data_IF_634442555339
#
_entry.id   IF_634442555339
#
_cell.length_a   1.000
_cell.length_b   1.000
_cell.length_c   1.000
_cell.angle_alpha   90.00
_cell.angle_beta   90.00
_cell.angle_gamma   90.00
#
_symmetry.space_group_name_H-M   'P 1'
#
loop_
_entity.id
_entity.type
_entity.pdbx_description
1 polymer ?
#
# COMPACT_ATOMS: atom_id res chain seq x y z
N UNK A 1 -16.82 22.15 8.65
CA UNK A 1 -15.56 23.26 8.64
C UNK A 1 -14.86 22.81 7.32
N UNK A 2 -14.33 23.86 6.84
CA UNK A 2 -12.89 23.89 5.89
C UNK A 2 -11.94 24.92 6.69
N UNK A 3 -10.99 24.19 6.71
CA UNK A 3 -9.80 25.22 6.87
C UNK A 3 -8.45 24.68 6.02
N UNK A 4 -7.78 25.91 5.46
CA UNK A 4 -7.36 25.32 4.45
C UNK A 4 -5.60 26.31 4.77
N UNK A 5 -4.37 25.23 5.00
CA UNK A 5 -3.27 25.96 5.58
C UNK A 5 -2.04 25.78 4.20
N UNK A 6 -1.73 26.89 4.08
CA UNK A 6 -0.64 27.18 3.31
C UNK A 6 0.88 27.64 4.04
N UNK A 7 1.72 26.84 3.62
CA UNK A 7 3.08 27.02 4.31
C UNK A 7 4.28 27.37 3.00
N UNK A 8 5.00 27.90 2.79
CA UNK A 8 5.96 28.50 2.15
C UNK A 8 7.51 28.90 2.63
N UNK A 9 8.40 28.35 2.55
CA UNK A 9 9.95 28.43 2.46
C UNK A 9 10.05 28.39 4.13
N UNK A 10 10.32 26.90 4.47
CA UNK A 10 10.88 27.15 6.42
C UNK A 10 11.83 26.26 6.16
N UNK A 11 12.98 26.38 6.94
CA UNK A 11 14.00 25.48 6.80
C UNK A 11 13.33 24.29 7.75
N UNK A 12 12.71 24.12 8.50
CA UNK A 12 11.91 23.34 9.59
C UNK A 12 10.55 23.36 10.23
N UNK A 13 9.76 22.95 9.99
CA UNK A 13 8.76 23.12 10.41
C UNK A 13 7.84 21.60 11.31
N UNK A 14 7.47 22.22 11.92
CA UNK A 14 6.63 20.54 13.08
C UNK A 14 5.04 21.21 13.11
N UNK A 15 4.30 20.00 12.70
CA UNK A 15 2.78 20.98 13.16
C UNK A 15 2.40 19.51 14.01
N UNK A 16 1.45 20.08 14.96
CA UNK A 16 0.44 18.69 15.91
C UNK A 16 -0.53 19.28 15.68
N UNK A 17 -1.84 18.28 15.20
CA UNK A 17 -2.87 18.46 15.00
C UNK A 17 -3.85 17.26 15.87
N UNK A 18 -4.74 17.67 16.39
CA UNK A 18 -5.35 17.20 17.29
C UNK A 18 -7.25 17.59 16.94
N UNK A 19 -7.73 16.40 16.69
CA UNK A 19 -9.10 16.62 16.24
C UNK A 19 -10.10 15.63 17.13
N UNK A 20 -10.84 16.32 17.70
CA UNK A 20 -11.81 14.94 18.63
C UNK A 20 -12.87 14.94 18.64
N UNK A 21 -13.90 16.08 17.83
CA UNK A 21 -15.00 16.08 17.73
C UNK A 21 -15.38 16.52 16.36
N UNK A 22 -15.40 16.37 15.42
CA UNK A 22 -16.24 17.07 14.13
C UNK A 22 -16.95 16.14 12.89
N UNK A 23 -17.74 16.66 13.47
CA UNK A 23 -18.48 15.69 11.88
C UNK A 23 -18.59 15.62 10.90
N UNK A 24 -17.88 16.82 10.26
CA UNK A 24 -17.62 17.09 8.88
C UNK A 24 -16.68 18.08 8.28
N UNK A 25 -15.58 17.67 8.68
CA UNK A 25 -14.37 18.49 8.49
C UNK A 25 -13.40 18.24 7.33
N UNK A 26 -13.64 19.06 6.69
CA UNK A 26 -12.15 19.11 5.36
C UNK A 26 -10.97 19.78 5.85
N UNK A 27 -9.54 19.48 5.26
CA UNK A 27 -8.33 20.32 5.58
C UNK A 27 -7.88 20.23 4.20
N UNK A 28 -7.19 21.29 3.84
CA UNK A 28 -6.27 21.38 2.91
C UNK A 28 -5.06 22.33 3.33
N UNK A 29 -4.01 21.32 3.24
CA UNK A 29 -2.56 21.51 3.49
C UNK A 29 -1.77 21.59 2.41
N UNK A 30 -1.44 22.58 1.87
CA UNK A 30 -0.20 22.99 1.03
C UNK A 30 0.93 23.18 1.78
N UNK A 31 1.90 22.92 1.36
CA UNK A 31 3.50 23.08 1.78
C UNK A 31 4.41 23.22 0.28
N UNK A 32 5.19 23.98 0.32
CA UNK A 32 5.86 24.60 -1.31
C UNK A 32 7.52 24.99 -0.27
N UNK A 33 8.71 24.25 -0.99
CA UNK A 33 9.73 24.46 -0.60
C UNK A 33 9.84 24.53 1.10
N UNK A 34 9.74 23.19 1.56
CA UNK A 34 9.90 23.05 3.27
C UNK A 34 11.29 21.93 3.35
N UNK A 35 12.59 22.65 3.74
CA UNK A 35 13.48 21.35 3.96
C UNK A 35 13.22 20.10 5.08
N UNK A 36 13.12 20.39 6.40
CA UNK A 36 12.30 19.34 6.88
C UNK A 36 11.00 19.45 7.52
N UNK A 37 10.00 18.43 7.00
CA UNK A 37 8.71 18.55 7.68
C UNK A 37 8.30 17.78 8.36
N UNK A 38 8.08 17.78 9.64
CA UNK A 38 7.59 16.85 10.76
C UNK A 38 5.74 17.14 10.83
N UNK A 39 4.87 16.20 10.63
CA UNK A 39 3.36 16.61 10.74
C UNK A 39 2.98 15.60 11.37
N UNK A 40 2.16 15.61 12.36
CA UNK A 40 1.73 14.69 13.35
C UNK A 40 0.40 14.91 13.85
N UNK A 41 -0.50 14.05 13.45
CA UNK A 41 -1.99 13.42 13.56
C UNK A 41 -2.89 13.14 14.19
N UNK A 42 -3.91 13.06 15.08
CA UNK A 42 -4.42 12.40 15.83
C UNK A 42 -5.78 13.43 15.14
N UNK A 43 -7.01 11.97 15.01
CA UNK A 43 -8.39 12.85 14.44
C UNK A 43 -9.00 11.23 14.94
N UNK A 44 -10.31 12.02 15.50
CA UNK A 44 -11.37 11.14 16.26
C UNK A 44 -12.55 11.72 15.44
N UNK A 45 -13.13 11.61 14.08
CA UNK A 45 -14.16 11.74 13.52
C UNK A 45 -14.23 11.64 11.72
N UNK A 46 -15.36 11.87 11.40
CA UNK A 46 -15.79 12.22 9.74
C UNK A 46 -14.59 13.28 9.26
N UNK A 47 -13.79 12.82 7.86
CA UNK A 47 -12.70 13.49 7.89
C UNK A 47 -12.24 13.08 6.35
N UNK A 48 -12.03 14.76 5.50
CA UNK A 48 -11.43 14.67 4.39
C UNK A 48 -10.23 15.38 4.63
N UNK A 49 -9.03 14.70 4.30
CA UNK A 49 -7.79 15.53 4.06
C UNK A 49 -7.26 15.21 2.57
N UNK A 50 -6.67 16.28 2.50
CA UNK A 50 -5.83 16.75 1.44
C UNK A 50 -4.41 17.39 1.79
N UNK A 51 -3.33 16.59 1.56
CA UNK A 51 -2.41 17.13 1.59
C UNK A 51 -1.42 16.99 -0.01
N UNK A 52 -0.73 18.51 -0.09
CA UNK A 52 0.33 18.97 -1.58
C UNK A 52 1.33 18.99 -0.56
N UNK A 53 2.52 17.82 -0.90
CA UNK A 53 3.58 18.79 -1.04
C UNK A 53 4.35 18.59 -1.87
N UNK A 54 5.68 19.50 -2.30
CA UNK A 54 6.04 20.50 -3.81
C UNK A 54 7.40 20.64 -2.96
N UNK A 55 8.42 20.32 -3.59
CA UNK A 55 9.96 20.17 -3.28
C UNK A 55 10.53 20.56 -2.05
N UNK A 56 10.25 19.42 -0.97
CA UNK A 56 10.17 19.02 0.40
C UNK A 56 11.54 17.93 0.14
N UNK A 57 13.07 18.12 1.33
CA UNK A 57 13.47 17.31 0.97
C UNK A 57 13.55 16.16 2.46
N UNK A 58 12.98 16.01 3.13
CA UNK A 58 12.72 14.81 4.33
C UNK A 58 11.17 15.46 4.83
N UNK A 59 10.48 14.12 4.69
CA UNK A 59 8.93 14.66 5.10
C UNK A 59 8.84 13.23 6.02
N UNK A 60 7.90 13.72 7.24
CA UNK A 60 7.95 12.22 8.13
C UNK A 60 6.39 12.84 8.44
N UNK A 61 5.98 12.37 8.50
CA UNK A 61 4.52 12.01 8.57
C UNK A 61 3.60 11.23 9.20
N UNK A 62 2.90 11.32 10.33
CA UNK A 62 2.53 10.10 11.16
C UNK A 62 1.01 10.82 11.81
N UNK A 63 0.31 9.97 11.34
CA UNK A 63 -1.39 9.74 11.91
C UNK A 63 -1.51 8.50 12.48
N UNK A 64 -2.46 8.89 13.23
CA UNK A 64 -3.47 8.25 13.63
C UNK A 64 -5.03 8.53 14.41
N UNK A 65 -5.83 7.68 13.26
CA UNK A 65 -7.37 7.93 13.27
C UNK A 65 -8.20 6.87 13.39
N UNK A 66 -8.64 7.33 14.71
CA UNK A 66 -9.77 5.97 15.38
C UNK A 66 -11.27 6.42 15.14
N UNK A 67 -11.61 5.58 15.26
CA UNK A 67 -13.48 5.73 15.13
C UNK A 67 -13.94 6.66 14.15
N UNK A 68 -13.38 6.59 12.99
CA UNK A 68 -14.37 7.33 11.72
C UNK A 68 -14.98 6.62 10.77
N UNK A 69 -16.48 7.33 10.77
CA UNK A 69 -17.37 6.24 10.31
C UNK A 69 -16.94 6.34 9.05
N UNK A 70 -16.75 7.37 8.07
CA UNK A 70 -15.58 8.10 6.88
C UNK A 70 -14.54 9.02 6.85
N UNK A 71 -13.80 7.89 5.89
CA UNK A 71 -12.39 8.94 6.18
C UNK A 71 -11.59 8.96 4.64
N UNK A 72 -11.63 9.98 3.97
CA UNK A 72 -11.09 9.91 2.75
C UNK A 72 -9.82 10.90 2.84
N UNK A 73 -8.55 10.21 2.37
CA UNK A 73 -7.30 11.03 2.80
C UNK A 73 -6.41 10.63 1.06
N UNK A 74 -6.35 11.97 0.90
CA UNK A 74 -5.08 11.98 -0.74
C UNK A 74 -4.10 12.79 -0.31
N UNK A 75 -3.33 12.16 -0.60
CA UNK A 75 -1.50 12.72 -0.72
C UNK A 75 -1.02 12.99 -1.87
N UNK A 76 -0.86 13.85 -2.64
CA UNK A 76 -0.03 14.61 -4.05
C UNK A 76 1.12 15.06 -2.77
N UNK A 77 2.53 13.94 -3.22
CA UNK A 77 4.14 14.06 -2.82
C UNK A 77 4.62 14.03 -4.21
N UNK A 78 5.42 15.62 -4.44
CA UNK A 78 7.00 15.77 -4.79
C UNK A 78 8.11 15.97 -4.54
N UNK A 79 8.18 15.52 -3.91
CA UNK A 79 9.63 15.29 -3.39
C UNK A 79 11.18 14.75 -3.57
N UNK A 80 12.09 15.40 -3.09
CA UNK A 80 13.73 14.98 -4.01
C UNK A 80 14.15 13.96 -2.69
N UNK A 81 14.24 13.76 -1.96
CA UNK A 81 15.06 12.92 -0.89
C UNK A 81 14.31 11.84 -0.17
N UNK A 82 13.73 12.26 0.77
CA UNK A 82 13.48 11.18 2.03
C UNK A 82 11.29 11.47 2.19
N UNK A 83 10.87 10.22 1.95
CA UNK A 83 9.47 10.25 2.50
C UNK A 83 9.77 9.49 3.57
N UNK A 84 8.76 9.34 5.03
CA UNK A 84 8.42 8.44 5.68
C UNK A 84 6.88 8.38 6.41
N UNK A 85 6.16 7.69 5.98
CA UNK A 85 4.76 7.83 6.30
C UNK A 85 4.55 6.50 7.01
N UNK A 86 3.58 6.93 8.39
CA UNK A 86 2.94 5.79 9.28
C UNK A 86 1.85 6.12 9.22
N UNK A 87 0.46 5.27 8.89
CA UNK A 87 -0.80 5.60 9.24
C UNK A 87 -1.38 4.44 9.99
N UNK A 88 -1.49 4.50 10.70
CA UNK A 88 -2.91 3.52 11.85
C UNK A 88 -4.13 4.37 11.60
N UNK A 89 -4.74 2.85 11.16
CA UNK A 89 -5.99 3.00 11.55
C UNK A 89 -7.14 1.91 12.58
N UNK A 90 -7.62 2.36 13.38
CA UNK A 90 -8.30 1.32 14.19
C UNK A 90 -10.03 0.92 13.96
N UNK A 91 -10.64 1.70 13.78
CA UNK A 91 -11.88 1.46 13.08
C UNK A 91 -12.49 2.04 12.21
N UNK A 92 -12.92 2.11 11.08
CA UNK A 92 -13.91 2.77 10.05
C UNK A 92 -14.87 1.55 9.23
N UNK A 93 -15.63 2.63 8.84
CA UNK A 93 -17.35 2.08 7.92
C UNK A 93 -16.47 1.89 6.58
N UNK A 94 -16.10 3.37 6.61
CA UNK A 94 -15.31 2.97 4.79
C UNK A 94 -13.89 4.18 4.92
N UNK A 95 -13.37 3.95 4.55
CA UNK A 95 -12.05 4.23 4.11
C UNK A 95 -11.23 4.27 2.95
N UNK A 96 -11.36 5.58 1.77
CA UNK A 96 -10.98 5.66 0.79
C UNK A 96 -9.29 6.41 0.90
N UNK A 97 -7.73 5.83 0.22
CA UNK A 97 -6.84 5.72 0.54
C UNK A 97 -6.13 6.57 -1.09
N UNK A 98 -5.64 7.74 -1.54
CA UNK A 98 -5.22 7.80 -2.62
C UNK A 98 -3.77 8.81 -2.65
N UNK A 99 -2.60 7.36 -2.99
CA UNK A 99 -1.33 8.32 -3.13
C UNK A 99 -0.51 8.31 -4.16
N UNK A 100 -0.43 9.37 -4.61
CA UNK A 100 0.17 9.87 -5.58
C UNK A 100 2.22 10.56 -5.04
N UNK A 101 3.23 9.72 -5.72
CA UNK A 101 4.80 9.95 -5.50
C UNK A 101 4.94 10.14 -6.81
N UNK A 102 5.82 11.72 -6.75
CA UNK A 102 6.59 11.60 -7.90
C UNK A 102 7.86 11.48 -7.16
N UNK A 103 9.24 11.43 -8.05
CA UNK A 103 10.68 11.56 -8.12
C UNK A 103 10.77 11.34 -6.49
N UNK A 104 10.31 10.70 -5.70
CA UNK A 104 11.20 10.35 -4.09
C UNK A 104 12.32 9.42 -4.55
N UNK A 105 13.33 9.85 -3.64
CA UNK A 105 14.65 8.60 -3.79
C UNK A 105 14.10 7.54 -2.66
N UNK A 106 13.76 8.17 -2.10
CA UNK A 106 13.53 7.20 -0.74
C UNK A 106 12.66 7.18 -0.33
N UNK A 107 11.35 6.17 -0.26
CA UNK A 107 9.92 5.92 0.09
C UNK A 107 9.73 4.89 0.83
N UNK A 108 9.50 5.54 2.46
CA UNK A 108 9.21 4.38 3.37
C UNK A 108 7.57 4.33 3.78
N UNK A 109 6.95 3.41 3.24
CA UNK A 109 5.41 3.37 3.98
C UNK A 109 5.32 2.60 5.14
N UNK A 110 4.31 2.34 6.06
CA UNK A 110 3.59 1.50 6.89
C UNK A 110 2.23 1.61 7.47
N UNK A 111 1.26 1.00 7.08
CA UNK A 111 0.23 1.13 7.44
C UNK A 111 -0.32 0.18 8.12
N UNK A 112 -1.31 0.28 9.22
CA UNK A 112 -1.74 -0.80 10.05
C UNK A 112 -3.34 -0.58 10.03
N UNK A 113 -4.21 -1.42 9.99
CA UNK A 113 -5.21 -1.37 10.04
C UNK A 113 -6.17 -2.61 11.10
N UNK A 114 -6.85 -2.03 11.62
CA UNK A 114 -7.46 -3.03 12.64
C UNK A 114 -8.58 -3.79 11.90
N UNK A 115 -9.67 -2.38 12.15
CA UNK A 115 -11.23 -2.80 11.63
C UNK A 115 -11.70 -1.81 10.47
N UNK A 116 -11.62 -2.12 9.18
CA UNK A 116 -12.62 -1.32 8.22
C UNK A 116 -13.54 -2.56 7.95
N UNK A 117 -14.72 -1.97 7.58
CA UNK A 117 -15.74 -3.07 6.33
C UNK A 117 -15.19 -2.75 4.97
N UNK A 118 -15.11 -1.53 4.54
CA UNK A 118 -14.99 -1.20 3.25
C UNK A 118 -13.84 -0.43 2.88
N UNK A 119 -12.53 -0.72 2.41
CA UNK A 119 -11.05 0.05 2.20
C UNK A 119 -10.71 -0.09 0.98
N UNK A 120 -10.76 1.01 -0.14
CA UNK A 120 -10.02 1.27 -1.04
C UNK A 120 -8.83 2.21 -1.36
N UNK A 121 -7.30 1.35 -1.30
CA UNK A 121 -6.48 2.12 -1.43
C UNK A 121 -5.78 1.92 -2.86
N UNK A 122 -5.19 3.07 -3.11
CA UNK A 122 -4.73 3.26 -4.11
C UNK A 122 -3.37 3.93 -4.50
N UNK A 123 -2.17 3.22 -5.27
CA UNK A 123 -1.21 3.92 -4.95
C UNK A 123 -0.48 4.40 -6.63
N UNK A 124 -0.33 5.41 -6.32
CA UNK A 124 0.68 5.85 -7.59
C UNK A 124 1.90 6.06 -7.36
N UNK A 125 3.05 5.33 -7.89
CA UNK A 125 4.56 5.78 -7.26
C UNK A 125 5.35 6.03 -8.28
N UNK A 126 6.09 7.00 -8.30
CA UNK A 126 6.94 7.06 -9.78
C UNK A 126 8.31 7.36 -8.74
N UNK A 127 8.99 6.29 -8.55
CA UNK A 127 10.07 6.52 -7.39
C UNK A 127 11.25 6.19 -8.18
N UNK A 128 12.52 6.71 -7.82
CA UNK A 128 14.03 6.44 -8.79
C UNK A 128 14.62 5.31 -7.86
N UNK A 129 14.56 4.88 -6.57
CA UNK A 129 15.81 4.51 -5.82
C UNK A 129 14.94 3.26 -5.25
N UNK A 130 14.21 3.48 -3.94
CA UNK A 130 13.78 2.54 -2.94
C UNK A 130 12.54 2.97 -2.45
N UNK A 131 11.74 1.98 -2.70
CA UNK A 131 10.08 2.04 -1.92
C UNK A 131 10.35 0.36 -1.20
N UNK A 132 9.71 1.04 0.02
CA UNK A 132 9.79 -0.07 1.22
C UNK A 132 8.17 0.10 1.56
N UNK A 133 7.18 -1.05 1.08
CA UNK A 133 5.92 -0.42 1.76
C UNK A 133 5.49 -1.97 2.72
N UNK A 134 4.85 -1.61 3.52
CA UNK A 134 4.49 -2.50 4.86
C UNK A 134 3.25 -1.96 5.22
N UNK A 135 2.06 -2.98 4.71
CA UNK A 135 0.80 -3.42 5.61
C UNK A 135 0.09 -4.50 5.77
N UNK A 136 -0.03 -4.25 6.60
CA UNK A 136 -0.75 -5.54 7.85
C UNK A 136 -2.56 -4.28 8.07
N UNK A 137 -2.97 -5.81 7.74
CA UNK A 137 -4.66 -5.89 7.98
C UNK A 137 -5.07 -6.85 8.68
N UNK A 138 -5.51 -6.91 10.03
CA UNK A 138 -6.18 -7.89 11.24
C UNK A 138 -7.26 -7.89 10.34
N UNK A 139 -8.82 -7.61 10.10
CA UNK A 139 -9.87 -7.65 9.66
C UNK A 139 -10.37 -6.63 8.81
N UNK A 140 -11.17 -7.08 7.73
CA UNK A 140 -11.86 -6.27 6.69
C UNK A 140 -12.64 -7.06 5.73
N UNK A 141 -14.08 -6.62 5.63
CA UNK A 141 -14.94 -7.32 4.91
C UNK A 141 -14.73 -6.81 3.39
N UNK A 142 -14.72 -5.71 2.94
CA UNK A 142 -14.13 -5.46 1.43
C UNK A 142 -12.82 -4.92 1.89
N UNK A 143 -11.63 -5.50 0.76
CA UNK A 143 -10.71 -4.58 0.26
C UNK A 143 -9.96 -4.65 -1.07
N UNK A 144 -9.88 -3.16 -1.45
CA UNK A 144 -9.19 -3.33 -2.65
C UNK A 144 -8.15 -2.61 -2.73
N UNK A 145 -7.25 -3.49 -3.23
CA UNK A 145 -5.83 -2.74 -3.20
C UNK A 145 -5.44 -2.50 -4.61
N UNK A 146 -4.66 -1.17 -5.09
CA UNK A 146 -4.53 -0.76 -6.57
C UNK A 146 -2.85 0.00 -6.13
N UNK A 147 -2.13 -1.26 -6.89
CA UNK A 147 -0.63 -0.55 -7.38
C UNK A 147 -0.25 -0.55 -8.30
N UNK A 148 0.33 0.69 -8.43
CA UNK A 148 1.07 1.03 -9.65
C UNK A 148 2.51 2.12 -9.20
N UNK A 149 3.10 1.06 -10.01
CA UNK A 149 4.69 1.39 -9.58
C UNK A 149 5.64 1.35 -10.86
N UNK A 150 6.07 2.83 -10.87
CA UNK A 150 7.00 2.92 -12.42
C UNK A 150 8.21 3.28 -12.00
N UNK A 151 9.18 2.87 -12.47
CA UNK A 151 10.45 3.51 -12.55
C UNK A 151 11.58 2.85 -11.33
N UNK A 152 10.87 2.38 -10.05
CA UNK A 152 11.99 2.49 -8.77
C UNK A 152 12.67 0.95 -9.06
N UNK A 153 14.34 1.23 -8.76
CA UNK A 153 15.31 0.24 -8.93
C UNK A 153 15.25 -0.65 -7.44
N UNK A 154 14.02 -0.53 -6.42
CA UNK A 154 14.49 -1.84 -5.82
C UNK A 154 12.59 -1.34 -5.11
N UNK A 155 12.08 -2.29 -4.81
CA UNK A 155 10.91 -2.29 -4.49
C UNK A 155 10.63 -3.35 -3.40
N UNK A 156 10.32 -3.23 -2.02
CA UNK A 156 10.09 -4.29 -1.14
C UNK A 156 8.39 -4.46 -0.56
N UNK A 157 7.81 -5.34 -1.08
CA UNK A 157 6.24 -4.79 -0.52
C UNK A 157 6.50 -6.25 0.73
N UNK A 158 5.58 -5.99 1.73
CA UNK A 158 5.16 -6.94 2.93
C UNK A 158 3.82 -6.94 2.77
N UNK A 159 2.96 -7.77 2.84
CA UNK A 159 1.41 -7.43 3.18
C UNK A 159 1.16 -8.47 3.56
N UNK A 160 0.18 -8.56 4.92
CA UNK A 160 -0.49 -9.46 5.75
C UNK A 160 -1.69 -9.35 6.49
N UNK A 161 -2.16 -9.89 5.90
CA UNK A 161 -3.91 -10.07 5.84
C UNK A 161 -4.03 -11.52 6.75
N UNK A 162 -4.86 -11.00 8.41
CA UNK A 162 -5.12 -12.20 9.47
C UNK A 162 -6.17 -12.65 8.71
N UNK A 163 -7.43 -11.60 8.37
CA UNK A 163 -9.01 -12.14 7.91
C UNK A 163 -9.39 -11.21 6.99
N UNK A 164 -10.04 -11.38 6.09
CA UNK A 164 -10.76 -10.51 4.89
C UNK A 164 -11.89 -11.43 4.12
N UNK A 165 -12.99 -10.57 3.92
CA UNK A 165 -13.55 -11.44 3.44
C UNK A 165 -13.81 -11.72 1.73
N UNK A 166 -13.64 -10.53 1.05
CA UNK A 166 -13.19 -10.02 -0.05
C UNK A 166 -12.21 -9.37 -0.50
N UNK A 167 -10.90 -9.81 -0.81
CA UNK A 167 -9.59 -9.10 -1.42
C UNK A 167 -9.44 -9.66 -2.55
N UNK A 168 -9.16 -7.92 -3.40
CA UNK A 168 -8.87 -7.78 -4.65
C UNK A 168 -7.63 -7.15 -4.74
N UNK A 169 -6.73 -7.60 -5.17
CA UNK A 169 -5.20 -6.95 -4.94
C UNK A 169 -5.06 -6.88 -6.64
N UNK A 170 -4.89 -5.23 -7.20
CA UNK A 170 -4.13 -5.62 -8.20
C UNK A 170 -2.64 -4.57 -8.87
N UNK A 171 -2.02 -5.22 -9.29
CA UNK A 171 -0.36 -4.69 -8.89
C UNK A 171 0.23 -4.87 -11.06
N UNK A 172 0.60 -3.08 -10.92
CA UNK A 172 1.47 -3.32 -12.47
C UNK A 172 2.60 -2.68 -12.24
N UNK A 173 3.42 -3.59 -12.06
CA UNK A 173 4.93 -3.48 -12.02
C UNK A 173 6.30 -3.18 -13.02
N UNK A 174 7.19 -2.41 -13.02
CA UNK A 174 8.03 -1.90 -14.36
C UNK A 174 9.25 -2.87 -14.06
N UNK A 175 10.36 -2.98 -12.72
CA UNK A 175 11.52 -3.26 -12.70
C UNK A 175 11.08 -4.11 -11.22
N UNK A 176 12.61 -4.52 -10.97
CA UNK A 176 13.01 -5.69 -9.45
C UNK A 176 12.10 -5.40 -8.19
N UNK A 177 11.91 -6.38 -8.10
CA UNK A 177 11.17 -6.66 -7.04
C UNK A 177 11.02 -7.90 -5.89
N UNK A 178 10.68 -7.34 -5.01
CA UNK A 178 10.33 -8.59 -3.69
C UNK A 178 9.03 -8.45 -3.10
N UNK A 179 8.29 -9.54 -3.36
CA UNK A 179 7.02 -9.31 -3.01
C UNK A 179 6.72 -10.54 -1.70
N UNK A 180 6.04 -10.15 -0.64
CA UNK A 180 6.15 -10.86 0.51
C UNK A 180 4.34 -10.88 0.80
N UNK A 181 3.28 -11.99 0.74
CA UNK A 181 2.37 -11.82 1.03
C UNK A 181 1.99 -13.32 2.05
N UNK A 182 1.28 -12.79 2.68
CA UNK A 182 1.05 -13.34 4.02
C UNK A 182 -0.51 -13.60 4.28
N UNK A 183 -1.20 -15.08 3.71
CA UNK A 183 -2.89 -14.44 4.30
C UNK A 183 -3.32 -15.70 5.31
N UNK A 184 -4.06 -15.54 6.41
CA UNK A 184 -4.30 -16.42 7.54
C UNK A 184 -5.37 -17.24 7.13
N UNK A 185 -6.77 -16.07 6.69
CA UNK A 185 -8.00 -16.13 7.12
C UNK A 185 -8.62 -15.06 5.61
N UNK A 186 -8.84 -15.94 3.95
CA UNK A 186 -9.52 -15.11 3.23
C UNK A 186 -11.05 -15.98 2.33
N UNK A 187 -12.22 -15.52 2.60
CA UNK A 187 -12.96 -16.07 1.71
C UNK A 187 -12.73 -16.21 0.24
N UNK A 188 -12.88 -15.04 -0.67
CA UNK A 188 -12.23 -15.13 -2.05
C UNK A 188 -11.14 -13.82 -1.90
N UNK A 189 -10.12 -14.42 -2.61
CA UNK A 189 -8.88 -13.99 -3.03
C UNK A 189 -8.56 -13.84 -4.04
N UNK A 190 -8.71 -12.17 -4.87
CA UNK A 190 -8.54 -12.41 -6.77
C UNK A 190 -6.69 -11.08 -6.28
N UNK A 191 -5.81 -12.18 -6.68
CA UNK A 191 -5.31 -11.93 -7.21
C UNK A 191 -4.33 -11.47 -8.83
N UNK A 192 -4.88 -10.34 -9.07
CA UNK A 192 -3.88 -10.15 -10.89
C UNK A 192 -2.53 -9.10 -10.24
N UNK A 193 -1.37 -9.65 -11.32
CA UNK A 193 -0.25 -9.69 -11.09
C UNK A 193 0.54 -8.89 -12.97
N UNK A 194 0.64 -8.04 -13.11
CA UNK A 194 1.67 -7.67 -14.41
C UNK A 194 2.35 -7.44 -14.57
N UNK A 195 4.00 -7.69 -14.74
CA UNK A 195 5.12 -7.30 -14.29
C UNK A 195 5.64 -7.13 -15.97
N UNK A 196 6.54 -5.78 -16.09
CA UNK A 196 6.76 -5.26 -17.07
C UNK A 196 8.13 -5.38 -16.99
N UNK A 197 9.13 -5.56 -18.07
CA UNK A 197 10.49 -5.48 -17.64
C UNK A 197 12.09 -5.27 -16.70
N UNK A 198 11.35 -6.69 -15.56
CA UNK A 198 12.01 -7.39 -14.49
C UNK A 198 12.83 -7.81 -14.66
N UNK A 199 14.59 -7.40 -13.92
CA UNK A 199 15.76 -8.13 -13.93
C UNK A 199 15.73 -9.47 -12.95
N UNK A 200 14.80 -9.00 -11.57
CA UNK A 200 14.47 -10.29 -10.71
C UNK A 200 12.99 -9.92 -9.91
N UNK A 201 12.43 -10.97 -10.17
CA UNK A 201 11.23 -10.94 -9.36
C UNK A 201 11.27 -11.90 -8.65
N UNK A 202 10.91 -11.89 -7.19
CA UNK A 202 10.90 -13.12 -6.37
C UNK A 202 9.43 -12.79 -5.70
N UNK A 203 8.76 -13.98 -5.86
CA UNK A 203 7.29 -13.90 -5.36
C UNK A 203 7.73 -14.88 -4.01
N UNK A 204 6.69 -14.60 -3.27
CA UNK A 204 6.64 -15.55 -2.09
C UNK A 204 5.02 -15.12 -1.32
N UNK A 205 4.05 -16.34 -1.60
CA UNK A 205 3.22 -16.36 -0.80
C UNK A 205 2.85 -17.33 0.19
N UNK A 206 2.40 -17.27 1.39
CA UNK A 206 1.74 -17.93 2.15
C UNK A 206 0.54 -17.93 2.51
N UNK A 207 -0.41 -19.29 2.30
CA UNK A 207 -1.97 -18.95 2.61
C UNK A 207 -2.12 -20.64 3.76
N UNK A 208 -3.02 -19.61 5.05
CA UNK A 208 -2.97 -20.78 5.45
C UNK A 208 -4.28 -21.31 5.45
N UNK A 209 -5.57 -20.33 5.20
CA UNK A 209 -6.87 -20.95 4.77
C UNK A 209 -7.15 -19.65 3.73
N UNK A 210 -7.82 -20.39 2.61
CA UNK A 210 -8.64 -19.73 1.63
C UNK A 210 -9.82 -20.22 1.25
N UNK A 211 -11.10 -19.98 1.17
CA UNK A 211 -12.22 -20.77 0.40
C UNK A 211 -11.84 -20.96 -1.56
N UNK A 212 -11.72 -19.80 -2.37
CA UNK A 212 -11.69 -19.34 -3.06
C UNK A 212 -10.37 -18.29 -3.45
N UNK A 213 -9.49 -19.40 -4.20
CA UNK A 213 -8.27 -18.14 -4.64
C UNK A 213 -8.30 -18.27 -6.56
N UNK A 214 -8.08 -17.26 -6.91
CA UNK A 214 -7.37 -16.74 -8.11
C UNK A 214 -6.14 -16.12 -8.45
N UNK A 215 -5.22 -16.44 -8.91
CA UNK A 215 -3.93 -16.01 -9.64
C UNK A 215 -3.97 -15.98 -10.89
N UNK A 216 -4.03 -14.83 -11.20
CA UNK A 216 -3.43 -14.64 -12.98
C UNK A 216 -2.41 -13.72 -12.52
N UNK A 217 -1.03 -14.21 -13.43
CA UNK A 217 -0.10 -13.77 -13.76
C UNK A 217 0.65 -13.36 -15.21
N UNK A 218 0.57 -12.14 -15.47
CA UNK A 218 1.47 -11.86 -16.79
C UNK A 218 2.51 -11.43 -16.71
N UNK A 219 3.68 -11.84 -17.32
CA UNK A 219 4.90 -11.42 -16.75
C UNK A 219 5.96 -11.74 -17.80
N UNK A 220 6.21 -10.23 -17.92
CA UNK A 220 7.50 -9.95 -19.22
C UNK A 220 8.86 -9.89 -18.45
N UNK A 221 9.73 -10.92 -18.26
CA UNK A 221 11.23 -10.63 -17.48
C UNK A 221 12.49 -11.00 -18.08
N UNK A 222 13.19 -10.36 -18.34
CA UNK A 222 14.72 -10.38 -19.00
C UNK A 222 15.72 -11.83 -18.39
N UNK A 223 15.52 -11.70 -17.26
CA UNK A 223 16.29 -12.59 -16.38
C UNK A 223 15.40 -13.37 -15.29
N UNK A 224 15.37 -13.34 -14.11
CA UNK A 224 15.14 -14.12 -12.86
C UNK A 224 13.82 -14.19 -12.80
N UNK A 225 12.58 -15.10 -12.34
CA UNK A 225 12.10 -15.44 -12.00
C UNK A 225 11.81 -16.43 -10.51
N UNK A 226 11.64 -16.51 -9.39
CA UNK A 226 11.37 -17.03 -8.42
C UNK A 226 9.81 -17.05 -8.02
N UNK A 227 9.12 -17.78 -7.97
CA UNK A 227 7.60 -18.18 -7.30
C UNK A 227 7.97 -19.18 -6.69
N UNK A 228 7.26 -18.48 -5.20
CA UNK A 228 7.46 -19.83 -4.05
C UNK A 228 5.59 -19.34 -3.52
N UNK A 229 4.88 -20.14 -3.73
CA UNK A 229 3.58 -20.67 -3.28
C UNK A 229 3.28 -21.55 -1.97
N UNK A 230 2.76 -21.61 -1.05
CA UNK A 230 2.76 -22.22 0.22
C UNK A 230 0.88 -22.18 0.64
N UNK A 231 0.39 -23.55 0.48
CA UNK A 231 -0.89 -23.48 1.09
C UNK A 231 -0.93 -24.53 1.98
N UNK A 232 -1.69 -24.52 3.30
CA UNK A 232 -2.43 -25.00 4.04
C UNK A 232 -3.36 -25.66 3.89
N UNK A 233 -4.58 -24.89 3.79
CA UNK A 233 -6.10 -25.01 3.10
C UNK A 233 -6.23 -24.37 1.83
N UNK A 234 -7.10 -24.70 0.61
CA UNK A 234 -7.71 -24.28 0.16
C UNK A 234 -8.96 -24.84 -0.47
N UNK A 235 -10.43 -24.97 -0.70
CA UNK A 235 -11.26 -25.17 -0.82
C UNK A 235 -11.22 -25.17 -2.89
N UNK A 236 -11.08 -24.07 -3.47
CA UNK A 236 -10.76 -24.06 -4.84
C UNK A 236 -9.63 -22.93 -5.26
N UNK A 237 -8.73 -23.13 -6.36
CA UNK A 237 -7.82 -22.70 -6.60
C UNK A 237 -7.77 -22.87 -7.97
N UNK A 238 -7.65 -21.44 -8.82
CA UNK A 238 -7.13 -20.97 -9.81
C UNK A 238 -6.21 -20.19 -10.29
N UNK A 239 -5.28 -21.07 -11.26
CA UNK A 239 -3.83 -20.54 -11.33
C UNK A 239 -3.58 -19.98 -12.99
N UNK A 240 -3.41 -18.91 -12.96
CA UNK A 240 -3.13 -18.91 -14.77
C UNK A 240 -1.99 -17.88 -14.58
N UNK A 241 -0.68 -18.67 -14.98
CA UNK A 241 0.40 -18.02 -15.72
C UNK A 241 0.84 -17.84 -16.97
N UNK A 242 1.23 -16.66 -17.79
CA UNK A 242 1.89 -16.16 -18.89
C UNK A 242 3.18 -15.46 -18.66
N UNK A 243 4.06 -16.38 -19.00
CA UNK A 243 5.77 -16.09 -19.14
C UNK A 243 5.98 -15.65 -20.17
N UNK A 244 6.96 -14.64 -20.68
CA UNK A 244 7.61 -14.10 -21.33
C UNK A 244 8.91 -13.65 -21.27
N UNK A 245 9.74 -14.74 -22.13
CA UNK A 245 11.26 -14.08 -22.45
C UNK A 245 11.93 -14.24 -20.99
N UNK A 246 11.64 -14.94 -19.98
CA UNK A 246 12.37 -15.28 -18.96
C UNK A 246 13.97 -16.24 -19.09
N UNK A 247 14.79 -15.71 -18.51
CA UNK A 247 16.31 -17.00 -18.97
C UNK A 247 16.31 -17.82 -17.54
N UNK A 248 15.59 -17.66 -16.51
CA UNK A 248 15.60 -18.95 -15.39
C UNK A 248 14.39 -18.63 -14.86
N UNK A 249 13.46 -19.88 -15.03
CA UNK A 249 11.95 -20.01 -13.99
C UNK A 249 12.22 -20.69 -13.07
N UNK A 250 11.88 -20.25 -11.52
CA UNK A 250 11.82 -21.14 -10.59
C UNK A 250 10.55 -21.30 -9.97
N UNK A 251 9.67 -22.26 -10.22
CA UNK A 251 8.59 -22.42 -9.64
C UNK A 251 8.91 -23.42 -8.79
N UNK A 252 8.30 -23.08 -7.18
CA UNK A 252 7.81 -24.10 -6.39
C UNK A 252 6.56 -24.17 -5.66
N UNK A 253 6.13 -25.58 -5.68
CA UNK A 253 4.70 -25.33 -4.73
C UNK A 253 4.16 -26.37 -4.02
N UNK A 254 4.17 -25.79 -2.48
CA UNK A 254 4.11 -26.36 -1.24
C UNK A 254 2.21 -26.78 -1.01
N UNK A 255 1.51 -27.73 -1.30
CA UNK A 255 0.38 -27.71 -0.73
C UNK A 255 0.45 -28.85 0.41
N UNK A 256 0.32 -28.58 1.35
CA UNK A 256 -0.51 -29.71 2.28
C UNK A 256 -1.88 -29.31 2.47
N UNK A 257 -2.35 -30.86 2.24
CA UNK A 257 -3.82 -30.71 2.20
C UNK A 257 -4.21 -32.05 3.29
N UNK A 258 -4.62 -31.28 4.24
CA UNK A 258 -5.01 -31.53 5.40
C UNK A 258 -6.55 -32.70 5.03
N UNK A 259 -6.52 -33.94 5.46
CA UNK A 259 -7.82 -34.60 4.98
C UNK A 259 -8.40 -34.59 6.08
#
# INVERSE_FOLDING_TARGET
LILLFQFVSFSLLILLFQFVSCSHLMLLFQFVSCSNLALLFHVVSLLILLFQFVSCSLLILLFHFVSCSYLALLFHVVCKFLLILLLQFVSFSLLILLFQFVSCSLLILLFHFVRCSHLALLFHVVCKFLLILLLQFVSCSLLILLFQFVSCSHLMLLLQFVSCSLLILLFQFLILLILLFQFVSCSLLMLLFQFVSCSLLILLFHFVSCSHLALLYHVVCKFLLILLLQFVSCSLLILLFQFVSCSLLILLFLVVIDQ
#
